data_IF_326708627901
#
_entry.id   IF_326708627901
#
_cell.length_a   1.000
_cell.length_b   1.000
_cell.length_c   1.000
_cell.angle_alpha   90.00
_cell.angle_beta   90.00
_cell.angle_gamma   90.00
#
_symmetry.space_group_name_H-M   'P 1'
#
loop_
_entity.id
_entity.type
_entity.pdbx_description
1 polymer ?
#
# COMPACT_ATOMS: atom_id res chain seq x y z
N UNK A 1 -12.85 25.84 8.93
CA UNK A 1 -13.68 24.13 8.70
C UNK A 1 -12.40 22.94 8.73
N UNK A 2 -13.14 22.05 9.23
CA UNK A 2 -12.11 21.11 9.21
C UNK A 2 -12.29 20.02 8.52
N UNK A 3 -11.43 19.05 7.95
CA UNK A 3 -12.36 18.12 7.20
C UNK A 3 -12.05 17.46 7.60
N UNK A 4 -13.20 15.85 8.41
CA UNK A 4 -12.88 15.01 9.54
C UNK A 4 -12.17 14.11 8.61
N UNK A 5 -11.64 13.08 9.28
CA UNK A 5 -11.07 11.75 8.80
C UNK A 5 -11.59 10.85 8.52
N UNK A 6 -13.39 11.49 8.66
CA UNK A 6 -14.20 10.26 8.57
C UNK A 6 -14.02 10.75 7.39
N UNK A 7 -14.90 11.83 6.81
CA UNK A 7 -15.50 12.31 5.43
C UNK A 7 -14.06 11.91 4.42
N UNK A 8 -12.80 12.25 4.91
CA UNK A 8 -11.81 11.73 3.90
C UNK A 8 -11.16 10.37 3.73
N UNK A 9 -11.82 9.53 4.52
CA UNK A 9 -11.93 8.13 4.39
C UNK A 9 -12.81 7.35 3.69
N UNK A 10 -13.84 7.93 3.82
CA UNK A 10 -15.24 8.03 2.91
C UNK A 10 -14.72 7.95 1.38
N UNK A 11 -13.89 9.31 1.36
CA UNK A 11 -13.62 9.55 -0.27
C UNK A 11 -12.61 9.24 -0.64
N UNK A 12 -11.61 8.44 0.42
CA UNK A 12 -10.60 7.10 0.00
C UNK A 12 -11.19 6.03 -0.58
N UNK A 13 -12.38 5.31 0.51
CA UNK A 13 -12.66 4.38 -0.11
C UNK A 13 -13.80 4.18 -0.95
N UNK A 14 -14.59 5.25 -1.35
CA UNK A 14 -14.93 5.57 -3.22
C UNK A 14 -13.87 5.35 -4.14
N UNK A 15 -12.34 5.86 -3.51
CA UNK A 15 -11.54 6.25 -4.75
C UNK A 15 -11.14 4.19 -4.99
N UNK A 16 -11.05 4.19 -3.71
CA UNK A 16 -10.44 2.38 -3.45
C UNK A 16 -11.67 1.25 -4.52
N UNK A 17 -12.55 1.95 -4.24
CA UNK A 17 -14.12 0.54 -4.93
C UNK A 17 -13.72 0.97 -6.53
N UNK A 18 -14.17 2.31 -6.94
CA UNK A 18 -13.33 2.84 -8.44
C UNK A 18 -12.20 1.81 -9.41
N UNK A 19 -10.92 2.10 -8.41
CA UNK A 19 -9.60 1.34 -8.54
C UNK A 19 -9.94 -0.37 -8.73
N UNK A 20 -10.68 -0.91 -7.35
CA UNK A 20 -10.45 -2.39 -7.66
C UNK A 20 -11.88 -2.71 -8.78
N UNK A 21 -12.62 -2.35 -8.86
CA UNK A 21 -13.56 -2.25 -10.34
C UNK A 21 -12.64 -1.96 -11.83
N UNK A 22 -11.62 -1.03 -11.75
CA UNK A 22 -11.25 -1.26 -13.04
C UNK A 22 -10.20 -2.30 -13.10
N UNK A 23 -9.88 -2.44 -11.78
CA UNK A 23 -8.66 -3.54 -11.69
C UNK A 23 -9.47 -5.05 -12.88
N UNK A 24 -10.85 -5.04 -12.13
CA UNK A 24 -11.33 -6.39 -11.94
C UNK A 24 -12.14 -6.63 -14.13
N UNK A 25 -11.90 -5.34 -14.31
CA UNK A 25 -12.55 -5.30 -15.30
C UNK A 25 -11.80 -6.02 -16.24
N UNK A 26 -10.32 -5.00 -15.89
CA UNK A 26 -9.34 -5.27 -16.95
C UNK A 26 -8.54 -6.43 -16.80
N UNK A 27 -8.24 -7.30 -15.40
CA UNK A 27 -7.78 -8.52 -15.33
C UNK A 27 -8.91 -9.56 -16.22
N UNK A 28 -10.28 -9.64 -15.82
CA UNK A 28 -10.92 -10.33 -16.52
C UNK A 28 -10.95 -10.22 -18.07
N UNK A 29 -11.31 -8.98 -18.90
CA UNK A 29 -11.05 -9.37 -20.08
C UNK A 29 -10.07 -9.39 -20.84
N UNK A 30 -8.91 -9.53 -19.80
CA UNK A 30 -7.14 -9.80 -20.44
C UNK A 30 -7.48 -11.37 -20.21
N UNK A 31 -7.62 -11.53 -19.42
CA UNK A 31 -7.57 -13.23 -18.98
C UNK A 31 -8.39 -14.00 -19.66
N UNK A 32 -9.79 -13.69 -20.18
CA UNK A 32 -10.98 -14.05 -21.20
C UNK A 32 -10.57 -14.08 -22.29
N UNK A 33 -9.55 -12.74 -22.64
CA UNK A 33 -9.24 -12.94 -24.63
C UNK A 33 -7.93 -13.95 -24.29
N UNK A 34 -7.01 -13.84 -23.74
CA UNK A 34 -6.02 -15.14 -23.92
C UNK A 34 -6.41 -16.45 -24.11
N UNK A 35 -7.57 -16.64 -23.01
CA UNK A 35 -8.21 -18.03 -22.93
C UNK A 35 -9.18 -18.39 -24.34
N UNK A 36 -9.53 -17.32 -24.60
CA UNK A 36 -10.10 -17.47 -25.80
C UNK A 36 -9.23 -18.00 -27.25
N UNK A 37 -8.33 -16.93 -27.25
CA UNK A 37 -7.19 -17.34 -28.22
C UNK A 37 -5.75 -17.45 -28.10
N UNK A 38 -5.72 -19.12 -27.48
CA UNK A 38 -4.55 -19.25 -27.29
C UNK A 38 -3.51 -19.54 -28.23
N UNK A 39 -2.39 -18.53 -28.84
CA UNK A 39 -2.20 -18.63 -29.80
C UNK A 39 -1.96 -17.12 -30.42
N UNK A 40 -2.42 -16.30 -30.00
CA UNK A 40 -2.76 -14.45 -29.94
C UNK A 40 -1.15 -14.21 -30.34
N UNK A 41 -0.75 -13.52 -31.20
CA UNK A 41 0.29 -13.21 -31.36
C UNK A 41 0.79 -11.42 -29.92
N UNK A 42 1.68 -11.05 -30.03
CA UNK A 42 2.04 -10.38 -29.28
C UNK A 42 1.18 -9.23 -29.29
N UNK A 43 1.07 -8.59 -30.25
CA UNK A 43 0.69 -7.31 -31.02
C UNK A 43 -0.69 -7.27 -30.95
N UNK A 44 -1.32 -8.93 -30.83
CA UNK A 44 -3.18 -8.75 -30.52
C UNK A 44 -3.55 -8.98 -29.20
N UNK A 45 -2.71 -9.44 -28.50
CA UNK A 45 -3.23 -9.33 -26.57
C UNK A 45 -2.74 -7.93 -26.25
N UNK A 46 -1.42 -7.17 -27.03
CA UNK A 46 -1.07 -6.00 -26.52
C UNK A 46 -2.23 -4.89 -26.79
N UNK A 47 -2.76 -4.76 -28.12
CA UNK A 47 -3.91 -4.01 -28.82
C UNK A 47 -5.22 -3.75 -27.71
N UNK A 48 -5.65 -5.62 -27.58
CA UNK A 48 -6.62 -5.94 -26.71
C UNK A 48 -6.88 -5.34 -25.38
N UNK A 49 -5.33 -5.11 -25.26
CA UNK A 49 -4.90 -4.73 -23.13
C UNK A 49 -5.38 -3.31 -23.08
N UNK A 50 -4.74 -2.74 -24.92
CA UNK A 50 -4.49 -1.12 -24.34
C UNK A 50 -5.99 -0.58 -24.77
N UNK A 51 -6.85 -1.29 -25.44
CA UNK A 51 -8.09 -1.12 -25.46
C UNK A 51 -8.79 -0.94 -23.85
N UNK A 52 -8.62 -2.25 -23.43
CA UNK A 52 -9.24 -2.77 -21.86
C UNK A 52 -8.60 -1.80 -20.82
N UNK A 53 -7.91 -1.27 -20.92
CA UNK A 53 -7.41 -0.15 -19.99
C UNK A 53 -7.54 0.74 -20.34
N UNK A 54 -7.54 1.14 -21.35
CA UNK A 54 -8.21 2.72 -22.05
C UNK A 54 -9.67 2.86 -21.56
N UNK A 55 -10.46 1.71 -21.29
CA UNK A 55 -11.81 2.11 -21.25
C UNK A 55 -12.10 2.05 -20.03
N UNK A 56 -11.33 1.20 -18.97
CA UNK A 56 -11.22 1.24 -17.84
C UNK A 56 -11.19 2.26 -17.12
N UNK A 57 -10.01 2.75 -17.38
CA UNK A 57 -9.30 4.35 -17.13
C UNK A 57 -10.55 5.27 -17.45
N UNK A 58 -11.34 5.14 -18.69
CA UNK A 58 -12.46 6.31 -19.28
C UNK A 58 -13.51 6.31 -18.00
N UNK A 59 -14.15 4.69 -17.89
CA UNK A 59 -15.17 4.65 -17.00
C UNK A 59 -15.18 5.10 -15.67
N UNK A 60 -13.87 4.44 -15.12
CA UNK A 60 -13.61 4.55 -13.66
C UNK A 60 -13.05 5.69 -13.03
N UNK A 61 -12.35 6.16 -14.07
CA UNK A 61 -11.35 7.18 -13.97
C UNK A 61 -12.21 8.44 -14.01
N UNK A 62 -13.07 8.72 -15.04
CA UNK A 62 -13.77 9.47 -14.98
C UNK A 62 -15.11 9.57 -13.68
N UNK A 63 -15.46 8.44 -13.19
CA UNK A 63 -16.25 8.57 -11.70
C UNK A 63 -15.36 9.09 -10.80
N UNK A 64 -13.42 8.91 -10.26
CA UNK A 64 -13.33 9.37 -9.77
C UNK A 64 -13.24 11.18 -9.75
N UNK A 65 -12.79 11.35 -10.86
CA UNK A 65 -12.64 13.07 -11.01
C UNK A 65 -14.50 13.51 -10.64
N UNK A 66 -15.02 12.65 -11.08
CA UNK A 66 -16.43 13.47 -10.00
C UNK A 66 -16.72 13.42 -9.05
N UNK A 67 -16.15 12.08 -8.07
CA UNK A 67 -16.22 12.19 -6.47
C UNK A 67 -14.74 13.07 -6.32
N UNK A 68 -13.91 13.14 -6.96
CA UNK A 68 -13.03 14.31 -6.20
C UNK A 68 -13.41 15.92 -6.61
N UNK A 69 -14.20 16.27 -7.47
CA UNK A 69 -14.66 17.50 -7.88
C UNK A 69 -15.86 17.87 -6.80
N UNK A 70 -17.03 16.93 -6.64
CA UNK A 70 -17.82 17.20 -5.27
C UNK A 70 -17.03 17.44 -4.15
N UNK A 71 -16.06 16.43 -3.80
CA UNK A 71 -15.66 16.59 -2.54
C UNK A 71 -15.10 18.13 -2.27
N UNK A 72 -14.52 18.81 -3.50
CA UNK A 72 -13.71 20.03 -4.22
C UNK A 72 -15.04 21.28 -3.61
N UNK A 73 -16.22 20.75 -4.08
CA UNK A 73 -16.91 21.95 -4.61
C UNK A 73 -17.60 22.17 -2.79
N UNK A 74 -17.64 20.67 -1.63
CA UNK A 74 -18.47 20.24 -0.97
C UNK A 74 -17.18 21.38 0.08
N UNK A 75 -16.12 21.59 -0.05
CA UNK A 75 -15.33 22.36 0.66
C UNK A 75 -15.09 23.51 0.62
N UNK A 76 -15.24 23.68 -0.44
CA UNK A 76 -15.15 25.24 -0.87
C UNK A 76 -16.36 25.96 -0.25
N UNK A 77 -17.87 25.39 -0.30
CA UNK A 77 -18.68 25.97 0.18
C UNK A 77 -18.80 26.09 1.70
N UNK A 78 -18.33 24.79 2.01
CA UNK A 78 -17.88 24.87 3.85
C UNK A 78 -16.67 25.76 4.32
N UNK A 79 -16.10 26.10 3.21
CA UNK A 79 -15.24 27.32 4.19
C UNK A 79 -15.59 28.68 4.02
N UNK A 80 -16.69 28.88 2.91
CA UNK A 80 -17.23 30.10 2.48
C UNK A 80 -16.52 30.56 1.24
N UNK A 81 -15.92 29.96 0.32
CA UNK A 81 -14.98 30.36 -0.45
C UNK A 81 -16.10 30.34 -1.70
N UNK A 82 -15.91 31.69 -2.13
CA UNK A 82 -16.73 31.80 -3.48
C UNK A 82 -16.18 31.71 -4.64
N UNK A 83 -16.01 30.25 -5.12
CA UNK A 83 -15.10 29.72 -6.24
C UNK A 83 -16.24 29.29 -7.32
N UNK A 84 -15.83 29.24 -8.72
CA UNK A 84 -16.13 28.74 -9.68
C UNK A 84 -16.59 27.10 -9.56
N UNK A 85 -17.04 26.00 -9.69
CA UNK A 85 -17.93 24.78 -9.71
C UNK A 85 -16.21 24.22 -10.30
N UNK A 86 -16.18 22.78 -9.57
CA UNK A 86 -14.92 22.12 -10.29
C UNK A 86 -14.82 21.47 -11.55
N UNK A 87 -13.82 21.74 -12.05
CA UNK A 87 -13.64 20.80 -13.37
C UNK A 87 -12.84 19.40 -12.93
N UNK A 88 -13.31 18.39 -14.15
CA UNK A 88 -13.29 17.27 -13.95
C UNK A 88 -11.55 17.66 -14.64
N UNK A 89 -10.54 16.09 -14.53
CA UNK A 89 -9.66 15.69 -15.47
C UNK A 89 -10.19 14.71 -16.21
N UNK A 90 -9.71 15.42 -17.55
CA UNK A 90 -10.02 15.02 -18.79
C UNK A 90 -8.66 14.52 -19.73
N UNK A 91 -7.56 14.55 -18.76
CA UNK A 91 -6.53 14.71 -19.41
C UNK A 91 -6.08 13.24 -20.29
N UNK A 92 -5.96 13.59 -21.48
CA UNK A 92 -5.37 11.91 -22.59
C UNK A 92 -4.21 11.30 -21.81
N UNK A 93 -4.27 10.39 -21.49
CA UNK A 93 -3.13 9.30 -20.92
C UNK A 93 -3.16 8.31 -21.47
N UNK A 94 -3.39 8.06 -23.00
CA UNK A 94 -2.85 7.15 -24.18
C UNK A 94 -1.59 6.68 -24.24
N UNK A 95 -1.20 7.68 -24.22
CA UNK A 95 0.22 7.26 -24.41
C UNK A 95 1.40 6.97 -23.35
N UNK A 96 0.78 7.05 -22.17
CA UNK A 96 1.32 5.99 -20.95
C UNK A 96 1.07 5.03 -21.01
N UNK A 97 -0.43 4.38 -21.23
CA UNK A 97 -1.07 3.07 -21.32
C UNK A 97 -0.26 2.25 -22.15
N UNK A 98 -0.59 3.42 -23.70
CA UNK A 98 0.33 2.23 -24.57
C UNK A 98 2.05 1.67 -24.19
N UNK A 99 2.80 2.64 -23.58
CA UNK A 99 4.14 2.79 -22.71
C UNK A 99 3.81 1.39 -21.85
N UNK A 100 3.02 1.78 -20.81
CA UNK A 100 2.89 0.63 -20.12
C UNK A 100 2.72 -1.12 -20.06
N UNK A 101 1.64 -0.80 -21.06
CA UNK A 101 1.06 -2.27 -21.44
C UNK A 101 2.24 -2.95 -22.56
N UNK A 102 3.32 -2.34 -23.37
CA UNK A 102 4.12 -2.47 -24.26
C UNK A 102 5.36 -3.01 -22.99
N UNK A 103 5.54 -2.44 -21.94
CA UNK A 103 6.54 -2.64 -21.25
C UNK A 103 6.24 -4.05 -20.25
N UNK A 104 4.95 -4.28 -20.10
CA UNK A 104 4.62 -5.14 -19.26
C UNK A 104 4.33 -6.28 -20.20
N UNK A 105 4.03 -6.59 -21.53
CA UNK A 105 4.16 -7.20 -22.72
C UNK A 105 5.07 -8.28 -22.67
N UNK A 106 6.48 -8.11 -22.13
CA UNK A 106 7.53 -9.15 -21.97
C UNK A 106 7.30 -10.17 -20.60
N UNK A 107 6.21 -9.75 -19.96
CA UNK A 107 5.41 -11.33 -19.23
C UNK A 107 5.17 -12.16 -20.14
N UNK A 108 4.06 -11.37 -20.88
CA UNK A 108 3.32 -12.65 -21.84
C UNK A 108 4.27 -13.25 -22.38
N UNK A 109 5.33 -12.40 -23.04
CA UNK A 109 6.38 -13.22 -24.22
C UNK A 109 6.69 -14.53 -23.19
N UNK A 110 7.06 -14.26 -22.12
CA UNK A 110 7.80 -15.35 -20.81
C UNK A 110 7.23 -16.14 -20.59
N UNK A 111 5.75 -16.60 -21.26
CA UNK A 111 4.58 -17.30 -21.00
C UNK A 111 3.82 -17.50 -19.56
N UNK A 112 3.94 -15.90 -18.81
CA UNK A 112 3.61 -15.48 -17.59
C UNK A 112 2.36 -14.58 -17.91
N UNK A 113 0.95 -15.30 -18.66
CA UNK A 113 -0.46 -14.57 -18.87
C UNK A 113 -0.78 -13.80 -18.02
N UNK A 114 -1.00 -14.73 -16.57
CA UNK A 114 -1.77 -13.96 -15.72
C UNK A 114 -0.97 -12.90 -15.09
N UNK A 115 0.29 -13.05 -14.72
CA UNK A 115 1.26 -11.79 -14.46
C UNK A 115 1.49 -10.87 -15.35
N UNK A 116 1.01 -10.72 -16.66
CA UNK A 116 0.71 -9.73 -17.70
C UNK A 116 -0.61 -9.12 -17.10
N UNK A 117 -1.81 -9.63 -17.02
CA UNK A 117 -2.80 -9.41 -16.75
C UNK A 117 -3.10 -8.66 -15.54
N UNK A 118 -2.30 -9.10 -14.11
CA UNK A 118 -2.31 -8.83 -12.80
C UNK A 118 -1.63 -7.25 -12.98
N UNK A 119 -0.72 -7.26 -13.95
CA UNK A 119 0.26 -6.03 -13.96
C UNK A 119 -0.32 -4.62 -14.67
N UNK A 120 -1.03 -5.24 -15.78
CA UNK A 120 -1.65 -3.93 -16.76
C UNK A 120 -2.98 -3.88 -15.89
N UNK A 121 -3.32 -4.57 -15.29
CA UNK A 121 -4.76 -4.37 -14.51
C UNK A 121 -4.21 -3.39 -13.17
N UNK A 122 -3.32 -3.98 -12.16
CA UNK A 122 -2.85 -2.77 -11.80
C UNK A 122 -2.45 -1.39 -12.06
N UNK A 123 -1.85 -1.00 -12.88
CA UNK A 123 -2.37 0.08 -13.61
C UNK A 123 -3.26 0.76 -13.81
N UNK A 124 -4.59 0.50 -14.49
CA UNK A 124 -5.96 0.95 -14.32
C UNK A 124 -6.35 1.28 -12.68
N UNK A 125 -6.03 0.92 -11.89
CA UNK A 125 -6.25 1.81 -10.64
C UNK A 125 -5.24 2.49 -10.21
N UNK A 126 -3.94 2.38 -10.84
CA UNK A 126 -2.93 3.49 -10.66
C UNK A 126 -3.32 4.60 -11.47
N UNK A 127 -4.13 4.70 -12.26
CA UNK A 127 -4.78 6.01 -13.19
C UNK A 127 -6.00 6.50 -12.87
N UNK A 128 -6.87 5.50 -12.49
CA UNK A 128 -7.95 5.76 -11.65
C UNK A 128 -7.88 7.13 -10.54
N UNK A 129 -6.99 6.37 -8.93
CA UNK A 129 -6.64 7.06 -8.38
C UNK A 129 -6.16 8.37 -8.60
N UNK A 130 -5.03 8.58 -9.78
CA UNK A 130 -4.30 9.51 -10.31
C UNK A 130 -5.26 10.74 -10.94
N UNK A 131 -6.49 10.23 -11.50
CA UNK A 131 -7.40 11.39 -11.93
C UNK A 131 -7.98 11.97 -11.02
N UNK A 132 -8.34 11.12 -10.11
CA UNK A 132 -8.98 11.92 -8.72
C UNK A 132 -7.77 13.11 -8.28
N UNK A 133 -6.57 12.55 -7.88
CA UNK A 133 -5.68 13.71 -7.45
C UNK A 133 -5.72 14.62 -8.20
N UNK A 134 -5.80 14.49 -9.62
CA UNK A 134 -5.17 15.39 -10.84
C UNK A 134 -6.57 16.39 -10.43
N UNK A 135 -7.67 16.28 -10.66
CA UNK A 135 -9.04 16.54 -10.27
C UNK A 135 -8.88 17.70 -9.23
N UNK A 136 -8.54 17.30 -8.21
CA UNK A 136 -8.11 18.03 -7.07
C UNK A 136 -6.93 19.51 -7.56
N UNK A 137 -5.75 18.87 -8.14
CA UNK A 137 -4.23 19.66 -8.33
C UNK A 137 -5.20 20.62 -9.38
N UNK A 138 -5.37 20.48 -10.39
CA UNK A 138 -5.83 21.61 -10.95
C UNK A 138 -6.93 22.59 -10.67
N UNK A 139 -7.76 21.56 -10.24
CA UNK A 139 -9.08 23.01 -9.25
C UNK A 139 -7.91 23.79 -8.61
N UNK A 140 -7.38 23.37 -7.75
CA UNK A 140 -6.40 23.98 -6.63
C UNK A 140 -5.63 25.17 -7.39
N UNK A 141 -4.83 24.50 -8.34
CA UNK A 141 -4.45 25.19 -9.09
C UNK A 141 -4.99 26.89 -9.73
N UNK A 142 -6.11 26.56 -9.92
CA UNK A 142 -6.86 27.43 -11.17
C UNK A 142 -7.16 28.62 -10.02
N UNK A 143 -7.64 27.96 -8.98
CA UNK A 143 -8.08 29.32 -8.13
C UNK A 143 -6.91 29.68 -7.08
N UNK A 144 -5.83 29.66 -7.68
CA UNK A 144 -4.64 29.98 -6.83
C UNK A 144 -4.41 29.46 -5.07
N UNK A 145 -4.50 28.42 -4.96
CA UNK A 145 -5.03 28.15 -3.37
C UNK A 145 -3.25 26.38 -3.64
N UNK A 146 -2.96 26.71 -2.11
CA UNK A 146 -1.74 25.46 -1.94
C UNK A 146 -2.66 24.11 -1.62
N UNK A 147 -1.88 23.19 -1.75
CA UNK A 147 -2.44 21.71 -1.21
C UNK A 147 -1.27 21.16 -0.32
N UNK A 148 -1.92 19.94 0.64
CA UNK A 148 -1.14 19.08 0.91
C UNK A 148 -1.03 17.63 0.76
N UNK A 149 -0.08 16.92 0.93
CA UNK A 149 -0.48 15.43 0.72
C UNK A 149 -0.81 14.38 1.59
N UNK A 150 -2.18 14.52 1.60
CA UNK A 150 -2.67 13.62 2.81
C UNK A 150 -2.55 12.05 2.93
N UNK A 151 -1.34 11.70 3.56
CA UNK A 151 -1.67 9.69 3.42
C UNK A 151 -2.58 9.27 4.13
N UNK A 152 -3.35 8.33 3.24
CA UNK A 152 -4.60 7.72 3.54
C UNK A 152 -3.91 5.73 3.84
N UNK A 153 -4.52 5.13 4.99
CA UNK A 153 -4.01 3.54 5.12
C UNK A 153 -2.93 3.75 5.96
N UNK A 154 -2.54 2.32 6.60
CA UNK A 154 -1.63 1.93 7.68
C UNK A 154 -0.42 1.85 6.99
N UNK A 155 -0.07 1.47 5.94
CA UNK A 155 1.48 1.52 5.43
C UNK A 155 1.61 2.78 4.23
N UNK A 156 2.63 3.89 4.85
CA UNK A 156 2.95 4.93 4.07
C UNK A 156 4.50 4.99 3.82
N UNK A 157 5.02 4.85 2.58
CA UNK A 157 6.40 5.10 2.23
C UNK A 157 7.31 6.10 2.92
N UNK A 158 8.32 6.37 2.95
CA UNK A 158 9.53 7.29 3.63
C UNK A 158 9.51 8.05 2.71
N UNK A 159 8.81 8.21 1.70
CA UNK A 159 9.23 9.19 0.00
C UNK A 159 7.41 10.15 0.54
N UNK A 160 6.69 9.24 0.52
CA UNK A 160 5.00 9.82 0.73
C UNK A 160 5.26 10.58 2.10
N UNK A 161 5.71 10.05 3.37
CA UNK A 161 5.58 10.72 4.61
C UNK A 161 6.76 11.93 4.70
N UNK A 162 7.91 11.86 4.02
CA UNK A 162 8.18 13.31 3.59
C UNK A 162 7.36 14.58 2.85
N UNK A 163 6.92 14.33 2.09
CA UNK A 163 5.79 14.82 1.13
C UNK A 163 4.96 15.53 1.80
N UNK A 164 4.18 14.68 2.89
CA UNK A 164 3.09 15.15 3.49
C UNK A 164 3.66 15.60 4.97
N UNK A 165 5.13 15.27 4.90
CA UNK A 165 5.28 16.87 6.40
C UNK A 165 5.56 17.95 5.98
N UNK A 166 5.52 18.32 4.91
CA UNK A 166 5.27 19.55 4.35
C UNK A 166 4.21 20.69 4.28
N UNK A 167 2.95 20.49 4.74
CA UNK A 167 1.99 20.26 5.15
C UNK A 167 1.35 20.91 3.72
N UNK A 168 0.69 21.84 3.73
CA UNK A 168 0.07 23.14 2.48
C UNK A 168 0.55 23.80 1.96
N UNK A 169 1.84 23.41 1.55
CA UNK A 169 3.02 24.22 0.77
C UNK A 169 3.02 23.86 -0.96
N UNK A 170 2.44 23.17 -1.57
CA UNK A 170 2.22 22.98 -2.90
C UNK A 170 1.75 23.67 -3.97
N UNK A 171 2.15 24.20 -4.96
CA UNK A 171 1.09 24.86 -5.62
C UNK A 171 1.53 24.12 -7.02
N UNK A 172 2.26 23.23 -7.49
CA UNK A 172 2.44 22.49 -8.60
C UNK A 172 2.73 20.89 -8.48
N UNK A 173 2.76 19.70 -9.38
CA UNK A 173 2.73 18.32 -9.42
C UNK A 173 4.34 18.18 -9.10
N UNK A 174 4.82 19.42 -10.12
CA UNK A 174 6.21 19.04 -9.59
C UNK A 174 7.07 19.28 -8.06
N UNK A 175 6.53 19.87 -7.46
CA UNK A 175 7.08 20.28 -6.13
C UNK A 175 6.41 19.03 -4.89
N UNK A 176 5.10 18.65 -5.72
CA UNK A 176 4.89 17.67 -4.67
C UNK A 176 5.10 16.12 -5.37
N UNK A 177 5.97 16.26 -5.72
CA UNK A 177 6.74 14.45 -5.86
C UNK A 177 6.19 14.18 -7.28
N UNK A 178 5.03 14.47 -8.07
CA UNK A 178 4.50 13.57 -9.09
C UNK A 178 4.74 13.41 -10.65
N UNK A 179 5.95 14.02 -10.42
CA UNK A 179 6.95 13.67 -11.47
C UNK A 179 7.93 12.70 -11.50
N UNK A 180 7.75 12.08 -9.66
CA UNK A 180 8.59 10.97 -10.01
C UNK A 180 7.72 9.95 -9.41
N UNK A 181 7.04 9.50 -9.91
CA UNK A 181 5.85 8.63 -9.34
C UNK A 181 5.12 8.12 -8.17
N UNK A 182 4.04 8.39 -8.52
CA UNK A 182 3.15 7.62 -7.26
C UNK A 182 3.57 6.29 -7.51
N UNK A 183 4.23 6.11 -6.56
CA UNK A 183 4.57 4.21 -6.62
C UNK A 183 3.41 3.59 -6.31
N UNK A 184 3.12 2.02 -7.62
CA UNK A 184 2.07 1.53 -7.76
C UNK A 184 1.23 1.53 -5.77
N UNK A 185 0.46 1.61 -5.76
CA UNK A 185 -0.53 1.32 -3.90
C UNK A 185 -0.48 2.77 -3.81
N UNK A 186 0.14 4.16 -3.96
CA UNK A 186 0.34 5.66 -3.24
C UNK A 186 -1.67 5.49 -3.04
N UNK A 187 -1.48 5.32 -1.17
CA UNK A 187 -2.94 5.99 -0.86
C UNK A 187 -3.31 7.69 -0.75
N UNK A 188 -1.91 8.37 -1.10
CA UNK A 188 -2.04 9.93 -0.54
C UNK A 188 -2.80 10.65 -1.35
N UNK A 189 -4.07 11.68 -0.30
CA UNK A 189 -5.09 12.17 -1.75
C UNK A 189 -4.03 13.74 -1.63
N UNK A 190 -4.55 14.55 -2.48
CA UNK A 190 -4.44 15.75 -2.71
C UNK A 190 -5.65 16.66 -1.88
N UNK A 191 -5.13 17.22 -1.37
CA UNK A 191 -6.38 18.43 -0.35
C UNK A 191 -6.00 19.85 -0.37
N UNK A 192 -6.81 20.35 -0.81
CA UNK A 192 -6.12 21.70 -1.10
C UNK A 192 -6.87 22.62 0.14
N UNK A 193 -6.69 23.77 0.24
CA UNK A 193 -6.33 24.76 1.14
C UNK A 193 -6.91 26.09 0.91
N UNK A 194 -8.37 26.01 0.90
CA UNK A 194 -9.57 27.04 1.07
C UNK A 194 -9.30 28.21 1.44
N UNK A 195 -8.17 28.57 2.72
CA UNK A 195 -7.81 29.41 3.31
C UNK A 195 -6.95 30.20 2.69
N UNK A 196 -6.82 30.97 2.48
CA UNK A 196 -5.52 31.83 1.81
C UNK A 196 -4.57 32.40 3.07
N UNK A 197 -4.99 32.55 4.11
CA UNK A 197 -4.81 32.89 5.50
C UNK A 197 -3.99 32.13 6.15
N UNK A 198 -4.01 30.47 5.73
CA UNK A 198 -3.67 29.66 6.31
C UNK A 198 -4.05 29.09 7.97
N UNK A 199 -5.09 29.40 8.51
CA UNK A 199 -5.99 29.22 9.52
C UNK A 199 -6.80 28.44 9.45
N UNK A 200 -7.34 27.58 8.65
CA UNK A 200 -8.65 27.04 8.36
C UNK A 200 -8.71 25.56 7.55
N UNK A 201 -7.90 25.30 6.92
CA UNK A 201 -7.93 24.01 6.41
C UNK A 201 -7.20 22.69 7.70
N UNK A 202 -7.67 22.62 8.62
CA UNK A 202 -7.27 21.59 9.52
C UNK A 202 -8.04 20.08 8.83
N UNK A 203 -7.07 19.05 8.56
CA UNK A 203 -7.49 17.88 8.12
C UNK A 203 -7.11 17.06 9.65
N UNK A 204 -8.40 16.31 9.76
CA UNK A 204 -8.33 15.66 11.29
C UNK A 204 -7.71 14.59 10.79
N UNK A 205 -6.85 14.02 12.11
CA UNK A 205 -5.42 13.04 11.80
C UNK A 205 -4.57 13.37 11.18
N UNK A 206 -4.25 14.79 10.72
CA UNK A 206 -3.06 14.85 9.89
C UNK A 206 -2.16 16.35 10.18
N UNK A 207 -1.26 15.60 10.90
CA UNK A 207 -0.15 16.39 11.50
C UNK A 207 1.14 16.28 10.97
N UNK A 208 1.44 17.72 10.16
CA UNK A 208 2.71 17.70 9.21
C UNK A 208 3.94 17.33 10.29
N UNK A 209 4.33 18.15 11.55
CA UNK A 209 5.10 17.63 12.53
C UNK A 209 5.34 16.65 12.90
N UNK A 210 4.16 15.84 13.27
CA UNK A 210 4.19 14.03 13.56
C UNK A 210 4.97 13.44 12.38
N UNK A 211 4.62 13.60 11.22
CA UNK A 211 4.88 13.15 10.11
C UNK A 211 6.68 13.38 9.35
N UNK A 212 7.23 14.53 10.42
CA UNK A 212 8.17 15.53 9.77
C UNK A 212 9.24 14.14 11.04
N UNK A 213 9.09 14.13 12.38
CA UNK A 213 9.79 13.02 12.99
C UNK A 213 9.25 11.75 12.80
N UNK A 214 8.71 11.48 11.78
CA UNK A 214 8.04 9.91 11.39
C UNK A 214 9.10 9.89 10.55
N UNK A 215 8.88 10.49 9.65
CA UNK A 215 10.05 11.09 8.55
C UNK A 215 11.50 10.78 8.80
N UNK A 216 11.69 11.01 9.79
CA UNK A 216 13.50 11.37 10.39
C UNK A 216 13.75 10.02 11.40
N UNK A 217 12.70 9.26 11.55
CA UNK A 217 12.91 7.75 12.44
C UNK A 217 13.27 7.22 11.12
N UNK A 218 12.03 7.28 10.25
CA UNK A 218 12.37 6.72 9.13
C UNK A 218 13.40 6.76 7.83
N UNK A 219 14.24 7.60 7.86
CA UNK A 219 15.66 7.96 7.07
C UNK A 219 16.58 6.72 8.31
N UNK A 220 16.89 6.63 9.90
CA UNK A 220 16.78 6.06 10.63
C UNK A 220 16.86 4.46 10.06
N UNK A 221 15.69 4.19 10.21
CA UNK A 221 15.36 2.87 9.94
C UNK A 221 16.00 2.01 8.73
N UNK A 222 16.05 3.31 7.42
CA UNK A 222 16.87 2.66 6.33
C UNK A 222 17.98 2.58 6.39
N UNK A 223 18.89 2.99 7.43
CA UNK A 223 20.20 3.11 7.20
C UNK A 223 20.70 2.02 8.83
N UNK A 224 20.11 1.68 8.87
CA UNK A 224 20.22 0.37 9.84
C UNK A 224 21.26 -0.22 9.32
N UNK A 225 21.82 -1.11 10.50
CA UNK A 225 22.83 -2.05 10.08
C UNK A 225 22.61 -2.86 11.52
N UNK A 226 22.69 -4.31 11.06
CA UNK A 226 23.06 -5.39 12.16
C UNK A 226 23.81 -5.75 12.76
N UNK A 227 24.26 -6.58 13.91
CA UNK A 227 25.89 -6.94 14.60
C UNK A 227 26.73 -7.33 13.49
N UNK A 228 26.36 -7.55 12.48
CA UNK A 228 26.97 -8.07 11.80
C UNK A 228 27.82 -6.95 10.46
N UNK A 229 27.40 -5.90 10.67
CA UNK A 229 27.36 -4.80 10.06
C UNK A 229 26.92 -4.33 9.28
N UNK A 230 25.78 -5.39 8.11
CA UNK A 230 24.91 -5.43 7.18
C UNK A 230 23.93 -5.07 7.20
N UNK A 231 23.27 -4.36 6.52
CA UNK A 231 21.69 -3.52 6.16
C UNK A 231 20.76 -4.37 6.99
N UNK A 232 20.33 -4.10 7.70
CA UNK A 232 18.88 -4.83 8.27
C UNK A 232 18.08 -4.89 6.94
N UNK A 233 17.01 -6.09 6.69
CA UNK A 233 16.50 -6.50 5.32
C UNK A 233 15.69 -5.50 5.14
N UNK A 234 15.20 -5.21 3.86
CA UNK A 234 14.23 -4.91 3.44
C UNK A 234 12.94 -5.10 4.35
N UNK A 235 12.86 -6.59 4.40
CA UNK A 235 11.39 -6.75 5.11
C UNK A 235 11.06 -6.24 6.32
N UNK A 236 12.41 -6.43 7.15
CA UNK A 236 12.60 -6.08 8.69
C UNK A 236 12.06 -4.39 9.04
N UNK A 237 13.45 -3.42 7.81
CA UNK A 237 12.57 -2.29 7.84
C UNK A 237 11.31 -1.91 7.53
N UNK A 238 10.91 -2.28 6.45
CA UNK A 238 9.40 -2.50 6.73
C UNK A 238 8.45 -2.55 7.81
N UNK A 239 8.82 -3.74 8.67
CA UNK A 239 8.21 -4.29 10.01
C UNK A 239 8.35 -2.80 11.30
N UNK A 240 9.60 -2.53 11.20
CA UNK A 240 9.90 -1.61 12.23
C UNK A 240 9.00 -0.24 11.64
N UNK A 241 9.12 0.74 10.62
CA UNK A 241 8.43 1.14 10.20
C UNK A 241 7.01 1.26 10.56
N UNK A 242 6.26 0.41 10.57
CA UNK A 242 4.64 -0.20 10.65
C UNK A 242 4.97 -0.18 12.14
N UNK A 243 5.88 -0.84 13.33
CA UNK A 243 6.21 -0.76 14.84
C UNK A 243 5.82 0.80 15.32
N UNK A 244 6.52 1.32 15.02
CA UNK A 244 7.14 2.94 14.63
C UNK A 244 5.98 3.82 14.45
N UNK A 245 4.44 3.69 13.52
CA UNK A 245 3.76 4.21 13.02
C UNK A 245 2.45 3.70 13.86
N UNK A 246 2.67 2.37 14.37
CA UNK A 246 1.51 1.79 14.68
C UNK A 246 1.84 1.86 16.47
N UNK A 247 0.63 2.83 17.20
CA UNK A 247 0.97 3.25 18.39
C UNK A 247 0.20 1.90 19.50
N UNK A 248 -0.42 0.87 18.93
CA UNK A 248 -0.75 -0.85 19.52
C UNK A 248 0.44 -1.73 19.36
N UNK A 249 1.72 -1.52 18.73
CA UNK A 249 2.47 -2.37 18.86
C UNK A 249 3.64 -1.61 19.47
N UNK A 250 4.57 -2.13 20.28
CA UNK A 250 5.55 -1.59 20.93
C UNK A 250 6.93 -1.74 19.96
N UNK A 251 7.63 -0.58 19.55
CA UNK A 251 8.61 -0.34 18.70
C UNK A 251 9.98 -1.27 19.57
N UNK A 252 9.89 -0.84 20.51
CA UNK A 252 11.33 -1.12 21.20
C UNK A 252 11.41 -2.91 21.33
N UNK A 253 10.29 -3.43 21.40
CA UNK A 253 10.19 -5.10 21.45
C UNK A 253 10.54 -5.70 19.98
N UNK A 254 9.96 -4.65 18.94
CA UNK A 254 10.13 -5.26 17.87
C UNK A 254 11.66 -4.82 17.39
N UNK A 255 12.09 -3.74 17.61
CA UNK A 255 13.70 -3.50 17.46
C UNK A 255 14.99 -4.67 18.17
N UNK A 256 14.24 -5.14 19.22
CA UNK A 256 15.38 -6.47 19.73
C UNK A 256 15.00 -7.45 19.23
N UNK A 257 13.73 -7.68 18.94
CA UNK A 257 13.55 -9.39 17.97
C UNK A 257 14.17 -9.34 16.79
N UNK A 258 14.11 -8.04 16.06
CA UNK A 258 14.83 -7.97 15.03
C UNK A 258 16.43 -8.58 15.27
N UNK A 259 16.98 -8.17 15.87
CA UNK A 259 18.32 -8.60 16.44
C UNK A 259 18.89 -10.27 16.44
N UNK A 260 17.52 -10.66 17.02
CA UNK A 260 17.47 -12.14 17.60
C UNK A 260 17.06 -13.28 16.52
N UNK A 261 16.14 -12.36 15.68
CA UNK A 261 14.99 -13.62 14.76
C UNK A 261 15.26 -13.26 13.29
N UNK A 262 14.71 -13.35 12.73
CA UNK A 262 14.37 -13.35 11.02
C UNK A 262 13.37 -14.07 10.31
N UNK A 263 12.69 -12.94 9.67
CA UNK A 263 11.17 -13.34 9.31
C UNK A 263 11.93 -13.17 7.41
N UNK A 264 12.24 -13.81 6.57
CA UNK A 264 11.78 -13.95 5.39
C UNK A 264 10.61 -13.31 4.96
N UNK A 265 10.57 -12.35 4.13
CA UNK A 265 9.40 -11.93 3.30
C UNK A 265 8.42 -12.94 2.44
N UNK A 266 9.43 -13.72 1.83
CA UNK A 266 8.30 -14.92 0.86
C UNK A 266 7.69 -15.89 1.59
N UNK A 267 7.93 -16.20 3.48
CA UNK A 267 7.38 -16.56 3.86
C UNK A 267 5.93 -16.13 4.45
N UNK A 268 5.66 -14.92 4.63
CA UNK A 268 4.33 -14.53 4.84
C UNK A 268 3.85 -13.38 3.05
N UNK A 269 4.55 -12.82 2.71
CA UNK A 269 4.12 -12.39 1.83
C UNK A 269 3.39 -13.46 0.63
N UNK A 270 4.71 -14.19 0.09
CA UNK A 270 4.39 -14.89 -0.90
C UNK A 270 3.67 -16.75 -0.95
N UNK A 271 3.68 -16.97 0.61
CA UNK A 271 3.36 -18.96 1.69
C UNK A 271 2.10 -18.32 2.35
N UNK A 272 2.40 -17.70 3.39
CA UNK A 272 1.48 -18.21 4.51
C UNK A 272 0.28 -17.28 4.31
N UNK A 273 0.41 -16.04 3.88
CA UNK A 273 -0.66 -15.06 3.88
C UNK A 273 -1.26 -14.61 1.71
N UNK A 274 -0.69 -15.61 1.08
CA UNK A 274 -1.12 -15.36 -0.26
C UNK A 274 -1.48 -16.73 -0.69
N UNK A 275 -2.86 -16.29 -1.48
CA UNK A 275 -3.60 -17.51 -1.96
C UNK A 275 -2.74 -18.37 -3.28
N UNK A 276 -2.05 -17.28 -3.43
CA UNK A 276 -1.06 -18.39 -4.63
C UNK A 276 -0.18 -19.12 -3.80
N UNK A 277 0.13 -18.96 -2.74
CA UNK A 277 1.14 -19.55 -1.94
C UNK A 277 -0.03 -21.17 -1.38
N UNK A 278 0.31 -21.26 0.18
CA UNK A 278 -0.33 -22.06 0.72
C UNK A 278 -1.96 -21.66 1.34
N UNK A 279 -2.68 -22.06 0.20
CA UNK A 279 -4.05 -21.31 -0.36
C UNK A 279 -5.44 -22.14 0.97
N UNK A 280 -4.59 -22.64 1.83
CA UNK A 280 -5.32 -22.66 3.37
C UNK A 280 -5.35 -21.95 4.61
N UNK A 281 -3.57 -21.69 4.36
CA UNK A 281 -3.46 -21.00 5.63
C UNK A 281 -3.58 -19.42 5.23
N UNK A 282 -3.48 -18.85 3.92
CA UNK A 282 -3.99 -17.74 3.31
C UNK A 282 -5.38 -17.53 3.95
N UNK A 283 -6.64 -18.81 3.52
CA UNK A 283 -7.96 -18.45 3.76
C UNK A 283 -8.12 -18.08 5.34
N UNK A 284 -7.49 -19.05 6.11
CA UNK A 284 -7.40 -18.74 7.52
C UNK A 284 -7.01 -17.94 8.00
N UNK A 285 -5.98 -16.98 7.62
CA UNK A 285 -5.30 -15.65 8.45
C UNK A 285 -6.61 -14.31 7.55
N UNK A 286 -7.23 -14.51 6.57
CA UNK A 286 -8.00 -13.72 6.04
C UNK A 286 -9.03 -13.68 6.64
N UNK A 287 -9.62 -15.22 7.22
CA UNK A 287 -11.66 -15.72 7.65
C UNK A 287 -10.92 -15.47 9.30
N UNK A 288 -10.12 -15.71 9.98
CA UNK A 288 -10.27 -15.46 11.34
C UNK A 288 -9.37 -14.21 11.83
N UNK A 289 -8.67 -13.44 11.13
CA UNK A 289 -8.03 -12.41 11.13
C UNK A 289 -8.27 -11.25 10.24
N UNK A 290 -8.38 -11.07 9.12
CA UNK A 290 -8.77 -10.29 7.97
C UNK A 290 -7.44 -9.91 7.32
N UNK A 291 -6.08 -10.89 7.61
CA UNK A 291 -5.04 -10.53 7.13
C UNK A 291 -4.99 -11.00 5.73
N UNK A 292 -3.94 -10.40 4.86
CA UNK A 292 -3.91 -10.63 3.64
C UNK A 292 -2.43 -10.85 3.51
N UNK A 293 -2.08 -11.17 1.84
CA UNK A 293 -0.86 -10.87 1.73
C UNK A 293 0.14 -9.52 1.73
N UNK A 294 -0.69 -8.46 1.94
CA UNK A 294 -0.82 -6.68 1.91
C UNK A 294 -0.71 -6.27 3.90
N UNK A 295 -0.44 -7.45 4.40
CA UNK A 295 -0.84 -7.21 5.53
C UNK A 295 0.82 -7.79 5.73
N UNK A 296 1.63 -8.80 5.19
CA UNK A 296 2.84 -9.40 5.81
C UNK A 296 3.55 -8.31 6.92
N UNK A 297 3.75 -7.37 6.84
CA UNK A 297 4.82 -6.82 7.71
C UNK A 297 4.10 -6.58 9.13
N UNK A 298 3.05 -5.95 8.61
CA UNK A 298 1.86 -5.55 10.02
C UNK A 298 2.17 -7.47 11.09
N UNK A 299 1.63 -8.20 10.06
CA UNK A 299 1.98 -9.99 10.54
C UNK A 299 3.14 -10.01 11.50
N UNK A 300 4.08 -9.48 10.95
CA UNK A 300 5.78 -9.95 11.10
C UNK A 300 5.99 -8.71 12.60
N UNK A 301 5.52 -7.59 12.43
CA UNK A 301 5.51 -6.87 13.51
C UNK A 301 4.53 -7.07 15.44
N UNK A 302 3.87 -8.02 14.71
CA UNK A 302 2.84 -8.47 15.80
C UNK A 302 3.43 -10.28 16.54
N UNK A 303 4.55 -10.79 15.49
CA UNK A 303 5.49 -12.06 15.88
C UNK A 303 6.72 -11.26 16.45
N UNK A 304 7.19 -10.55 16.15
CA UNK A 304 8.52 -9.70 16.59
C UNK A 304 8.26 -9.25 18.14
N UNK A 305 7.13 -8.79 18.04
CA UNK A 305 6.31 -7.99 19.30
C UNK A 305 6.34 -9.13 20.36
N UNK A 306 5.54 -10.01 20.06
CA UNK A 306 5.20 -10.89 20.76
C UNK A 306 6.84 -12.20 21.48
N UNK A 307 7.21 -12.20 20.64
CA UNK A 307 8.73 -13.04 21.35
C UNK A 307 9.71 -12.29 21.79
N UNK A 308 9.49 -10.73 21.70
CA UNK A 308 10.71 -10.36 22.89
C UNK A 308 10.25 -10.44 24.29
N UNK A 309 8.88 -10.93 24.37
CA UNK A 309 8.50 -11.07 25.76
C UNK A 309 8.47 -12.59 26.44
N UNK A 310 8.03 -13.40 24.98
CA UNK A 310 7.88 -14.75 24.91
C UNK A 310 8.48 -15.44 24.38
N UNK A 311 9.65 -15.77 25.00
CA UNK A 311 10.74 -16.57 23.97
C UNK A 311 10.01 -18.19 23.56
N UNK A 312 10.37 -18.05 22.04
CA UNK A 312 9.98 -19.27 21.88
C UNK A 312 10.74 -21.12 22.17
N UNK A 313 9.74 -21.77 22.61
CA UNK A 313 10.00 -22.64 23.12
C UNK A 313 10.76 -24.33 22.58
N UNK A 314 11.46 -24.89 23.06
CA UNK A 314 12.13 -25.71 22.00
C UNK A 314 11.22 -26.80 22.13
N UNK A 315 11.30 -27.23 20.81
CA UNK A 315 10.54 -28.59 20.29
C UNK A 315 11.54 -30.05 20.41
N UNK A 316 12.44 -30.04 19.34
CA UNK A 316 13.39 -31.37 18.57
C UNK A 316 14.50 -30.26 18.11
N UNK A 317 14.97 -31.38 17.58
CA UNK A 317 16.52 -31.39 16.90
C UNK A 317 16.25 -31.86 15.75
N UNK A 318 17.16 -31.45 14.47
CA UNK A 318 16.59 -31.98 13.28
C UNK A 318 18.35 -31.78 12.46
N UNK A 319 18.40 -32.61 11.41
CA UNK A 319 19.84 -32.13 10.86
C UNK A 319 20.17 -31.02 10.22
N UNK A 320 19.26 -29.66 10.57
CA UNK A 320 19.28 -28.74 10.16
C UNK A 320 19.27 -27.61 11.26
N UNK A 321 19.28 -28.25 12.44
CA UNK A 321 19.58 -27.04 13.68
C UNK A 321 17.96 -27.45 14.75
N UNK A 322 18.12 -27.06 15.43
CA UNK A 322 17.02 -27.21 16.67
C UNK A 322 16.47 -26.09 16.46
N UNK A 323 14.65 -26.67 16.31
CA UNK A 323 13.69 -26.03 16.26
C UNK A 323 13.03 -25.82 17.37
N UNK A 324 11.91 -24.56 17.39
CA UNK A 324 11.29 -23.83 17.85
C UNK A 324 9.73 -23.24 17.99
N UNK A 325 9.08 -23.41 18.94
CA UNK A 325 7.85 -23.03 18.66
C UNK A 325 7.33 -21.84 19.59
N UNK A 326 6.25 -21.37 18.74
CA UNK A 326 5.46 -19.71 20.04
C UNK A 326 4.10 -19.83 19.00
N UNK A 327 3.12 -19.88 20.68
CA UNK A 327 1.78 -19.47 19.85
C UNK A 327 1.62 -18.10 20.85
N UNK A 328 0.70 -17.45 20.33
CA UNK A 328 0.37 -16.76 20.93
C UNK A 328 -0.88 -16.19 19.82
N UNK A 329 -2.09 -15.29 20.60
CA UNK A 329 -3.28 -14.41 20.59
C UNK A 329 -3.07 -13.17 19.72
N UNK A 330 -3.57 -13.55 18.62
CA UNK A 330 -2.97 -12.52 17.61
C UNK A 330 -4.03 -11.97 17.46
N UNK A 331 -4.50 -10.33 17.42
CA UNK A 331 -5.62 -9.54 17.16
C UNK A 331 -5.84 -9.38 15.77
N UNK A 332 -6.73 -9.36 14.91
CA UNK A 332 -6.97 -9.11 13.87
C UNK A 332 -7.35 -7.43 13.75
N UNK A 333 -7.80 -7.56 12.15
CA UNK A 333 -8.82 -6.69 12.20
C UNK A 333 -10.78 -6.41 12.31
N UNK A 334 -11.10 -5.44 12.85
CA UNK A 334 -12.31 -5.46 12.72
C UNK A 334 -12.93 -6.16 14.57
N UNK A 335 -12.01 -6.12 15.37
CA UNK A 335 -12.22 -6.71 16.18
C UNK A 335 -11.76 -8.46 16.38
N UNK A 336 -11.97 -9.23 15.54
CA UNK A 336 -11.09 -10.46 15.20
C UNK A 336 -9.91 -10.76 16.02
N UNK A 337 -9.72 -11.70 16.42
CA UNK A 337 -8.87 -12.42 17.38
C UNK A 337 -8.44 -13.94 16.83
N UNK A 338 -7.29 -14.86 17.05
CA UNK A 338 -7.24 -16.15 16.79
C UNK A 338 -5.78 -16.19 17.14
N UNK A 339 -5.75 -17.53 17.74
CA UNK A 339 -4.97 -18.52 17.98
C UNK A 339 -3.54 -18.55 16.75
N UNK A 340 -2.44 -18.36 17.14
CA UNK A 340 -1.76 -18.49 15.64
C UNK A 340 0.00 -19.06 16.32
N UNK A 341 0.56 -20.23 15.54
CA UNK A 341 1.44 -20.50 15.62
C UNK A 341 2.44 -20.79 15.11
N UNK A 342 3.81 -20.57 15.11
CA UNK A 342 5.13 -19.92 14.65
C UNK A 342 6.07 -21.14 15.13
N UNK A 343 6.61 -21.53 13.60
CA UNK A 343 7.81 -22.54 13.93
C UNK A 343 9.14 -21.81 13.84
N UNK A 344 10.32 -21.91 14.59
CA UNK A 344 11.26 -21.80 14.11
C UNK A 344 12.62 -22.45 14.06
N UNK A 345 13.43 -22.37 13.38
CA UNK A 345 14.75 -22.91 13.46
C UNK A 345 15.95 -22.20 13.74
N UNK A 346 16.77 -22.57 14.69
CA UNK A 346 17.89 -22.02 14.92
C UNK A 346 19.00 -23.30 14.63
N UNK A 347 19.57 -22.35 13.01
CA UNK A 347 20.93 -23.27 12.38
C UNK A 347 22.07 -23.72 13.33
N UNK A 348 22.77 -24.10 13.31
CA UNK A 348 24.34 -24.09 13.75
C UNK A 348 25.17 -23.19 13.11
N UNK A 349 25.07 -22.41 14.51
CA UNK A 349 26.28 -21.87 14.52
C UNK A 349 25.41 -20.06 13.96
N UNK A 350 24.35 -20.67 13.54
CA UNK A 350 23.57 -18.82 13.18
C UNK A 350 23.10 -18.22 14.36
N UNK A 351 23.17 -16.93 14.48
CA UNK A 351 23.33 -15.60 15.09
C UNK A 351 21.59 -15.61 15.71
N UNK A 352 21.05 -15.20 14.66
CA UNK A 352 19.19 -15.52 14.76
C UNK A 352 18.71 -16.93 14.17
N UNK A 353 17.06 -16.78 15.00
CA UNK A 353 16.36 -17.82 14.94
C UNK A 353 15.31 -17.46 14.09
N UNK A 354 15.35 -18.44 12.70
CA UNK A 354 14.78 -18.28 11.72
C UNK A 354 13.42 -18.36 11.98
N UNK A 355 12.10 -17.88 10.76
CA UNK A 355 10.76 -18.47 11.04
C UNK A 355 10.94 -19.66 9.68
N UNK A 356 10.16 -20.67 9.86
CA UNK A 356 9.51 -21.48 8.96
C UNK A 356 8.81 -21.94 8.93
N UNK A 357 7.55 -21.68 9.21
CA UNK A 357 6.07 -21.39 9.29
C UNK A 357 5.38 -20.88 10.23
N UNK A 358 4.13 -20.32 9.87
CA UNK A 358 2.93 -19.60 10.56
C UNK A 358 1.58 -19.90 10.05
N UNK A 359 0.70 -20.43 10.86
CA UNK A 359 -0.81 -20.86 10.40
C UNK A 359 -1.44 -19.98 11.74
N UNK A 360 -2.60 -19.88 11.58
CA UNK A 360 -4.01 -20.55 12.45
C UNK A 360 -3.90 -21.38 13.58
N UNK A 361 -4.03 -21.99 14.47
CA UNK A 361 -3.88 -22.76 15.06
C UNK A 361 -5.52 -22.93 15.96
N UNK A 362 -6.44 -23.33 15.03
CA UNK A 362 -7.85 -24.00 15.67
C UNK A 362 -7.94 -25.41 16.58
#
# INVERSE_FOLDING_TARGET
MVLTRQALSEYDARIQKLGDAAYDTVYRRVTQFMKRFPGASVERVRDFTIESVSYAVSVYGDAASTCAADLYDEMAEASGAKLPPAILDTSDVSGYIEKEVRYQAGKYIAGKGEEFASAVAAKATDQVSRRANETMRRNAKRDGLRYARVPMGGETCTFCIMLASRGFVYKSAKTAGEGNHFHAHCRCKVVPQFDKRGRWTKVEGYDPDELLDRWDKFKQIDEMRGADGKPVSEFDRRVLKIAYADKCIDYEKVLRSVETHSIAAPKLERYALSQNGDANKARAFEGYLGYTDRDAAVVGAMVYEHVASNPPEYRDTTPHGDRYTTRMRMAGKDGKSADVKVGWIKEDGAVKMRLTTIFVDE
#
